data_IF_096767159645
#
_entry.id   IF_096767159645
#
_cell.length_a   1.000
_cell.length_b   1.000
_cell.length_c   1.000
_cell.angle_alpha   90.00
_cell.angle_beta   90.00
_cell.angle_gamma   90.00
#
_symmetry.space_group_name_H-M   'P 1'
#
loop_
_entity.id
_entity.type
_entity.pdbx_description
1 polymer ?
#
# COMPACT_ATOMS: atom_id res chain seq x y z
N UNK A 1 30.70 20.68 -25.37
CA UNK A 1 31.76 19.35 -24.92
C UNK A 1 30.43 18.17 -24.64
N UNK A 2 30.50 17.01 -25.11
CA UNK A 2 29.84 16.04 -24.90
C UNK A 2 30.52 15.12 -23.59
N UNK A 3 30.23 14.84 -22.44
CA UNK A 3 30.67 13.93 -21.58
C UNK A 3 29.45 12.96 -21.98
N UNK A 4 30.20 11.58 -22.04
CA UNK A 4 29.74 10.33 -22.22
C UNK A 4 30.07 9.85 -21.39
N UNK A 5 28.91 9.33 -19.81
CA UNK A 5 29.42 8.37 -19.00
C UNK A 5 28.77 7.13 -19.02
N UNK A 6 29.89 6.38 -19.51
CA UNK A 6 29.23 4.80 -19.73
C UNK A 6 29.60 4.01 -18.55
N UNK A 7 28.59 3.60 -17.82
CA UNK A 7 28.63 2.47 -16.46
C UNK A 7 28.19 1.00 -16.92
N UNK A 8 29.79 0.55 -16.68
CA UNK A 8 29.51 -0.97 -16.21
C UNK A 8 28.70 -2.09 -15.87
N UNK A 9 28.18 -3.06 -16.61
CA UNK A 9 26.77 -3.90 -16.46
C UNK A 9 27.94 -4.63 -15.49
N UNK A 10 28.23 -4.75 -13.79
CA UNK A 10 28.43 -6.09 -13.85
C UNK A 10 27.45 -7.17 -13.55
N UNK A 11 27.65 -8.42 -14.06
CA UNK A 11 26.75 -9.55 -13.89
C UNK A 11 27.61 -10.26 -12.98
N UNK A 12 26.87 -10.98 -11.39
CA UNK A 12 27.53 -12.24 -11.13
C UNK A 12 26.50 -12.31 -9.80
N UNK A 13 25.79 -13.42 -9.41
CA UNK A 13 26.36 -15.20 -9.81
C UNK A 13 25.60 -15.56 -8.51
N UNK A 14 24.85 -16.65 -9.42
CA UNK A 14 25.18 -18.05 -8.75
C UNK A 14 24.12 -18.27 -7.48
N UNK A 15 22.99 -19.17 -7.76
CA UNK A 15 22.38 -19.94 -7.16
C UNK A 15 22.88 -20.89 -6.69
N UNK A 16 22.44 -21.34 -5.61
CA UNK A 16 23.31 -22.72 -4.75
C UNK A 16 21.77 -23.50 -4.06
N UNK A 17 21.86 -24.31 -5.15
CA UNK A 17 20.66 -25.42 -4.13
C UNK A 17 21.49 -26.13 -3.40
N UNK A 18 21.48 -26.13 -2.06
CA UNK A 18 20.98 -27.02 -0.75
C UNK A 18 20.31 -28.23 -0.95
N UNK A 19 20.54 -29.08 -1.53
CA UNK A 19 19.51 -30.36 -1.67
C UNK A 19 19.80 -30.99 0.22
N UNK A 20 18.87 -31.15 1.23
CA UNK A 20 18.92 -31.69 1.95
C UNK A 20 17.99 -33.07 2.27
N UNK A 21 19.39 -34.11 2.01
CA UNK A 21 18.52 -35.83 2.15
C UNK A 21 18.05 -35.44 3.37
N UNK A 22 16.74 -36.52 3.27
CA UNK A 22 15.45 -36.62 4.37
C UNK A 22 16.47 -38.27 4.87
N UNK A 23 16.98 -38.21 5.58
CA UNK A 23 17.31 -39.44 7.22
C UNK A 23 15.80 -39.60 7.70
N UNK A 24 15.79 -40.99 6.96
CA UNK A 24 14.32 -41.63 8.27
C UNK A 24 15.03 -42.35 9.71
N UNK A 25 14.60 -42.15 10.24
CA UNK A 25 15.18 -43.01 11.73
C UNK A 25 13.70 -43.55 11.95
N UNK A 26 13.81 -45.31 11.88
CA UNK A 26 12.53 -46.66 11.93
C UNK A 26 12.63 -46.33 13.80
N UNK A 27 11.16 -46.79 13.90
CA UNK A 27 9.94 -47.31 14.82
C UNK A 27 10.77 -47.49 15.91
N UNK A 28 10.04 -47.24 17.14
CA UNK A 28 9.34 -48.17 18.18
C UNK A 28 7.64 -47.60 18.29
N UNK A 29 6.85 -48.24 18.18
CA UNK A 29 5.60 -48.06 18.73
C UNK A 29 5.57 -47.90 20.08
N UNK A 30 5.01 -47.25 20.65
CA UNK A 30 4.16 -47.00 21.94
C UNK A 30 2.92 -46.20 21.59
N UNK A 31 2.16 -46.69 22.21
CA UNK A 31 0.88 -46.64 22.61
C UNK A 31 0.21 -45.36 23.56
N UNK A 32 -0.30 -44.10 23.32
CA UNK A 32 -1.03 -43.12 24.28
C UNK A 32 -1.77 -42.25 23.23
N UNK A 33 -2.60 -41.83 23.12
CA UNK A 33 -4.23 -41.64 22.29
C UNK A 33 -3.55 -39.99 22.85
N UNK A 34 -3.26 -39.25 22.19
CA UNK A 34 -3.77 -37.81 22.68
C UNK A 34 -4.87 -37.54 21.83
N UNK A 35 -5.32 -36.82 23.25
CA UNK A 35 -7.41 -36.44 22.43
C UNK A 35 -7.21 -35.25 21.33
N UNK A 36 -7.82 -35.61 20.29
CA UNK A 36 -8.20 -34.83 18.75
C UNK A 36 -8.79 -33.11 19.37
N UNK A 37 -8.71 -33.12 20.54
CA UNK A 37 -9.27 -31.96 20.60
C UNK A 37 -8.62 -30.46 20.80
N UNK A 38 -7.27 -30.83 20.35
CA UNK A 38 -6.37 -29.55 20.51
C UNK A 38 -5.91 -29.31 18.97
N UNK A 39 -6.26 -30.72 18.03
CA UNK A 39 -5.85 -29.64 16.79
C UNK A 39 -6.93 -28.75 16.17
N UNK A 40 -8.43 -29.52 16.43
CA UNK A 40 -9.20 -28.04 15.53
C UNK A 40 -8.83 -26.83 15.90
N UNK A 41 -8.27 -26.84 17.42
CA UNK A 41 -8.45 -25.06 17.97
C UNK A 41 -7.30 -24.40 17.30
N UNK A 42 -6.30 -25.32 16.82
CA UNK A 42 -4.94 -24.10 16.34
C UNK A 42 -5.38 -24.19 14.88
N UNK A 43 -6.25 -24.61 14.23
CA UNK A 43 -6.25 -24.73 12.62
C UNK A 43 -7.13 -23.49 12.55
N UNK A 44 -8.35 -23.20 13.35
CA UNK A 44 -9.04 -22.22 13.63
C UNK A 44 -8.75 -20.90 13.92
N UNK A 45 -7.54 -21.29 14.68
CA UNK A 45 -6.57 -19.94 15.63
C UNK A 45 -5.79 -19.13 14.38
N UNK A 46 -5.02 -19.92 13.08
CA UNK A 46 -4.26 -19.81 12.43
C UNK A 46 -5.10 -19.44 10.96
N UNK A 47 -6.34 -19.86 10.70
CA UNK A 47 -6.75 -19.27 9.48
C UNK A 47 -7.56 -17.57 10.10
N UNK A 48 -7.81 -17.33 11.30
CA UNK A 48 -8.21 -15.75 11.67
C UNK A 48 -6.97 -14.97 11.50
N UNK A 49 -5.95 -15.69 11.59
CA UNK A 49 -4.58 -14.47 12.04
C UNK A 49 -4.43 -14.13 10.19
N UNK A 50 -4.85 -14.97 9.55
CA UNK A 50 -4.42 -15.26 7.84
C UNK A 50 -5.71 -13.99 7.11
N UNK A 51 -6.88 -14.13 7.70
CA UNK A 51 -8.08 -13.22 7.28
C UNK A 51 -7.97 -11.89 7.64
N UNK A 52 -7.05 -11.40 8.86
CA UNK A 52 -6.82 -10.17 8.96
C UNK A 52 -5.67 -9.60 8.01
N UNK A 53 -4.69 -10.38 7.92
CA UNK A 53 -3.62 -9.47 7.22
C UNK A 53 -4.73 -9.20 5.27
N UNK A 54 -5.70 -9.57 5.24
CA UNK A 54 -6.05 -9.04 3.78
C UNK A 54 -7.29 -8.18 3.96
N UNK A 55 -7.77 -7.96 5.03
CA UNK A 55 -8.67 -6.53 5.26
C UNK A 55 -7.73 -5.32 4.64
N UNK A 56 -8.41 -5.01 3.38
CA UNK A 56 -8.28 -4.19 3.14
C UNK A 56 -8.59 -2.54 3.57
N UNK A 57 -7.76 -2.01 3.78
CA UNK A 57 -8.37 -1.01 4.66
C UNK A 57 -9.20 0.18 4.11
N UNK A 58 -10.51 0.81 4.39
CA UNK A 58 -11.68 1.36 4.02
C UNK A 58 -10.77 2.60 4.15
N UNK A 59 -10.82 3.20 2.71
CA UNK A 59 -10.30 4.59 1.77
C UNK A 59 -11.73 5.42 1.78
N UNK A 60 -13.25 4.65 1.54
CA UNK A 60 -13.72 5.63 1.19
C UNK A 60 -14.29 6.54 2.11
N UNK A 61 -15.00 7.90 1.82
CA UNK A 61 -15.25 9.09 2.73
C UNK A 61 -14.55 10.11 2.22
N UNK A 62 -14.97 11.49 3.35
CA UNK A 62 -14.02 12.55 3.10
C UNK A 62 -13.06 12.40 3.74
N UNK A 63 -11.73 13.19 3.27
CA UNK A 63 -11.18 13.82 3.24
C UNK A 63 -10.54 15.21 3.40
N UNK A 64 -9.49 15.59 4.14
CA UNK A 64 -8.41 16.66 4.16
C UNK A 64 -7.54 16.46 4.27
N UNK A 65 -6.77 16.86 3.12
CA UNK A 65 -5.68 16.53 2.06
C UNK A 65 -4.84 18.11 2.44
N UNK A 66 -3.39 18.10 3.26
CA UNK A 66 -2.50 19.15 2.49
C UNK A 66 -1.40 18.46 2.24
N UNK A 67 -0.38 19.38 1.37
CA UNK A 67 0.69 18.85 0.81
C UNK A 67 1.20 20.18 0.77
N UNK A 68 2.47 19.92 0.60
CA UNK A 68 3.27 21.13 0.16
C UNK A 68 3.75 21.17 -1.34
N UNK A 69 3.44 22.37 -2.04
CA UNK A 69 3.94 22.89 -3.62
C UNK A 69 5.21 22.61 -4.02
N UNK A 70 5.54 22.64 -4.77
CA UNK A 70 7.54 23.23 -5.38
C UNK A 70 7.87 24.42 -4.98
N UNK A 71 7.39 25.39 -4.09
CA UNK A 71 7.55 26.79 -4.06
C UNK A 71 7.46 26.35 -2.34
N UNK A 72 7.20 25.47 -2.04
CA UNK A 72 7.61 25.25 0.02
C UNK A 72 6.07 25.91 0.31
N UNK A 73 4.92 26.12 -0.28
CA UNK A 73 3.53 26.58 0.24
C UNK A 73 3.05 25.13 0.40
N UNK A 74 2.11 25.58 1.70
CA UNK A 74 0.69 24.36 1.93
C UNK A 74 0.17 24.57 1.13
N UNK A 75 -0.88 23.51 0.57
CA UNK A 75 -2.09 23.69 -0.04
C UNK A 75 -3.16 22.77 0.17
N UNK A 76 -4.08 23.00 0.49
CA UNK A 76 -5.10 22.06 0.60
C UNK A 76 -6.23 21.67 -0.28
N UNK A 77 -6.64 20.59 0.09
CA UNK A 77 -7.70 19.92 -0.99
C UNK A 77 -8.60 18.85 0.16
N UNK A 78 -10.34 19.14 -0.04
CA UNK A 78 -11.17 17.89 -0.01
C UNK A 78 -11.34 16.93 -0.52
N UNK A 79 -10.91 15.37 -0.27
CA UNK A 79 -11.02 14.49 -1.30
C UNK A 79 -12.68 14.08 -0.48
N UNK A 80 -13.59 13.19 -1.75
CA UNK A 80 -14.05 12.27 -1.58
C UNK A 80 -14.37 11.51 -2.43
N UNK A 81 -13.74 10.32 -1.82
CA UNK A 81 -13.32 8.47 -1.95
C UNK A 81 -14.05 7.86 -1.83
N UNK A 82 -14.44 7.29 -2.82
CA UNK A 82 -15.25 6.06 -3.27
C UNK A 82 -14.36 4.42 -3.35
N UNK A 83 -14.41 3.75 -2.98
CA UNK A 83 -13.91 2.11 -2.82
C UNK A 83 -14.71 1.03 -3.71
N UNK A 84 -14.62 0.29 -4.23
CA UNK A 84 -14.76 -0.71 -4.55
C UNK A 84 -13.46 -1.96 -5.01
N UNK A 85 -13.65 -3.34 -3.84
CA UNK A 85 -12.38 -3.49 -3.39
C UNK A 85 -11.11 -3.07 -3.65
N UNK A 86 -10.34 -2.89 -4.36
CA UNK A 86 -9.23 -2.28 -4.22
C UNK A 86 -9.20 -0.92 -5.38
N UNK A 87 -9.97 -0.93 -6.22
CA UNK A 87 -9.97 0.67 -7.10
C UNK A 87 -10.74 1.30 -6.06
N UNK A 88 -10.50 2.77 -6.02
CA UNK A 88 -10.75 4.15 -6.16
C UNK A 88 -10.72 4.59 -6.70
N UNK A 89 -12.31 5.62 -6.77
CA UNK A 89 -12.55 6.51 -8.04
C UNK A 89 -12.94 7.89 -6.89
N UNK A 90 -13.47 8.88 -7.48
CA UNK A 90 -14.17 10.09 -6.98
C UNK A 90 -13.20 11.43 -7.20
N UNK A 91 -13.60 12.27 -6.03
CA UNK A 91 -13.24 13.97 -6.74
C UNK A 91 -12.41 14.51 -6.07
N UNK A 92 -12.09 15.52 -5.70
CA UNK A 92 -10.79 16.21 -5.50
C UNK A 92 -11.27 17.59 -5.69
N UNK A 93 -11.85 18.50 -4.29
CA UNK A 93 -11.68 20.16 -4.75
C UNK A 93 -10.73 20.80 -4.05
N UNK A 94 -9.98 21.39 -5.06
CA UNK A 94 -8.84 21.60 -5.20
C UNK A 94 -9.01 23.47 -4.47
N UNK A 95 -8.65 24.04 -3.56
CA UNK A 95 -8.81 25.16 -3.16
C UNK A 95 -7.02 26.21 -3.29
N UNK A 96 -6.77 26.22 -4.20
CA UNK A 96 -5.67 26.89 -4.49
C UNK A 96 -5.51 27.81 -5.73
N UNK A 97 -6.27 29.26 -5.24
CA UNK A 97 -6.39 30.06 -6.16
C UNK A 97 -6.85 29.88 -7.93
N UNK A 98 -6.22 30.54 -8.81
CA UNK A 98 -6.50 30.51 -9.94
C UNK A 98 -6.72 29.11 -10.43
N UNK A 99 -6.42 28.34 -9.75
CA UNK A 99 -6.58 26.82 -9.64
C UNK A 99 -7.49 25.62 -8.78
N UNK A 100 -8.11 26.67 -8.09
CA UNK A 100 -9.47 25.88 -7.66
C UNK A 100 -10.41 25.46 -8.21
N UNK A 101 -11.04 24.00 -8.44
CA UNK A 101 -12.25 23.74 -9.29
C UNK A 101 -11.95 21.84 -8.37
N UNK A 102 -13.17 21.32 -9.02
CA UNK A 102 -13.25 20.10 -8.29
C UNK A 102 -13.08 19.17 -9.79
N UNK A 103 -12.06 18.34 -9.26
CA UNK A 103 -11.03 17.62 -10.55
C UNK A 103 -11.11 15.92 -10.12
N UNK A 104 -11.31 15.07 -10.97
CA UNK A 104 -11.60 13.80 -10.97
C UNK A 104 -10.67 13.22 -10.24
N UNK A 105 -10.57 11.85 -9.34
CA UNK A 105 -9.60 10.84 -8.66
C UNK A 105 -10.15 9.78 -9.17
N UNK A 106 -9.18 9.29 -9.13
CA UNK A 106 -8.60 7.46 -9.45
C UNK A 106 -7.52 7.00 -8.43
N UNK A 107 -7.74 5.89 -8.39
CA UNK A 107 -6.21 4.86 -7.36
C UNK A 107 -6.48 3.53 -7.19
N UNK A 108 -5.83 2.97 -6.43
CA UNK A 108 -5.66 1.85 -5.86
C UNK A 108 -5.64 1.96 -4.52
N UNK A 109 -5.53 1.20 -3.48
CA UNK A 109 -5.65 0.37 -2.59
C UNK A 109 -5.59 -1.38 -2.24
N UNK A 110 -4.01 -1.51 -1.80
CA UNK A 110 -3.60 -2.82 -1.32
C UNK A 110 -3.14 -3.14 -0.48
N UNK A 111 -3.89 -3.48 1.04
CA UNK A 111 -3.55 -3.53 2.47
C UNK A 111 -3.94 -2.13 2.47
N UNK A 112 -2.87 -1.40 3.40
CA UNK A 112 -2.31 -0.41 3.49
C UNK A 112 -2.09 0.90 2.88
N UNK A 113 -1.35 0.40 1.76
CA UNK A 113 -0.92 1.30 0.50
C UNK A 113 -1.63 1.72 -0.39
N UNK A 114 -1.51 3.13 -0.23
CA UNK A 114 -2.92 3.79 -1.43
C UNK A 114 -1.98 4.32 -2.20
N UNK A 115 -2.40 5.13 -3.83
CA UNK A 115 -2.22 5.39 -4.91
C UNK A 115 -3.22 5.84 -5.58
N UNK A 116 -2.86 7.45 -5.18
CA UNK A 116 -4.30 8.59 -5.80
C UNK A 116 -3.94 8.83 -6.72
N UNK A 117 -4.10 9.09 -7.95
CA UNK A 117 -3.98 10.21 -9.17
C UNK A 117 -5.17 10.91 -9.28
N UNK A 118 -5.21 12.04 -9.45
CA UNK A 118 -5.45 13.09 -9.35
C UNK A 118 -5.87 14.15 -10.77
N UNK A 119 -6.06 14.13 -12.07
CA UNK A 119 -6.35 14.33 -12.99
C UNK A 119 -6.89 16.15 -12.74
N UNK A 120 -5.62 16.95 -13.41
CA UNK A 120 -5.91 18.54 -13.22
C UNK A 120 -5.86 19.18 -14.17
N UNK A 121 -6.65 19.81 -14.90
CA UNK A 121 -6.14 19.75 -16.63
C UNK A 121 -5.64 18.99 -17.10
N UNK A 122 -4.48 18.99 -17.79
CA UNK A 122 -4.17 18.31 -18.98
C UNK A 122 -2.84 17.37 -18.03
N UNK A 123 -2.28 17.91 -16.55
CA UNK A 123 -1.54 17.18 -15.68
C UNK A 123 -1.79 16.31 -14.82
N UNK A 124 -1.33 15.21 -14.69
CA UNK A 124 -1.99 14.36 -13.30
C UNK A 124 -0.54 14.27 -12.19
N UNK A 125 -1.56 14.22 -10.98
CA UNK A 125 -0.52 14.48 -9.54
C UNK A 125 -0.92 13.30 -9.35
N UNK A 126 -0.08 12.33 -9.10
CA UNK A 126 0.44 11.25 -8.84
C UNK A 126 0.83 11.41 -6.95
N UNK A 127 -0.24 10.71 -5.88
CA UNK A 127 0.03 10.41 -4.45
C UNK A 127 0.42 9.23 -4.22
N UNK A 128 1.48 8.57 -3.76
CA UNK A 128 1.54 7.19 -2.96
C UNK A 128 1.95 7.36 -1.63
N UNK A 129 1.15 6.63 -0.94
CA UNK A 129 1.43 6.88 0.66
C UNK A 129 0.89 5.43 0.98
N UNK A 130 0.41 5.58 2.47
CA UNK A 130 -0.46 4.58 2.93
C UNK A 130 -1.17 4.65 4.01
N UNK A 131 -2.69 4.47 4.14
CA UNK A 131 -3.49 4.49 4.97
C UNK A 131 -3.47 3.72 6.19
N UNK A 132 -3.39 4.58 7.36
CA UNK A 132 -4.02 3.93 9.10
C UNK A 132 -4.99 4.75 9.72
N UNK A 133 -6.36 3.70 9.59
CA UNK A 133 -7.81 4.38 10.13
C UNK A 133 -7.95 5.71 9.60
N UNK A 134 -8.04 6.57 10.51
CA UNK A 134 -8.43 7.50 9.71
C UNK A 134 -7.75 8.95 9.19
N UNK A 135 -6.18 8.15 8.86
CA UNK A 135 -4.86 9.50 8.55
C UNK A 135 -4.43 8.66 6.84
N UNK A 136 -3.80 9.06 6.15
CA UNK A 136 -3.59 8.98 5.18
C UNK A 136 -1.78 10.09 5.18
N UNK A 137 -0.88 9.30 5.08
CA UNK A 137 0.36 9.93 4.61
C UNK A 137 1.20 9.43 3.63
N UNK A 138 1.67 9.99 3.01
CA UNK A 138 3.02 9.52 1.89
C UNK A 138 3.68 10.77 0.90
N UNK A 139 4.39 10.60 -0.08
CA UNK A 139 4.94 11.68 -1.00
C UNK A 139 4.09 11.15 -1.77
N UNK A 140 4.16 13.08 -2.73
CA UNK A 140 3.71 12.67 -4.41
C UNK A 140 5.07 12.47 -5.04
N UNK A 141 4.95 12.40 -6.77
CA UNK A 141 5.93 11.86 -7.23
C UNK A 141 7.12 12.69 -7.51
N UNK A 142 6.83 14.01 -7.14
CA UNK A 142 8.00 14.76 -6.42
C UNK A 142 8.70 14.83 -5.01
N UNK A 143 8.59 13.74 -4.77
CA UNK A 143 8.90 13.56 -3.08
C UNK A 143 8.55 14.21 -2.32
N UNK A 144 7.86 14.82 -2.65
CA UNK A 144 7.26 15.84 -1.34
C UNK A 144 5.72 15.24 -0.39
N UNK A 145 6.13 15.93 1.12
CA UNK A 145 5.24 14.97 2.06
C UNK A 145 3.68 15.39 1.71
N UNK A 146 2.51 14.78 1.54
CA UNK A 146 1.19 15.14 1.87
C UNK A 146 0.93 14.27 3.11
N UNK A 147 -0.49 14.62 3.65
CA UNK A 147 -1.32 14.22 4.78
C UNK A 147 -2.61 14.29 4.29
N UNK A 148 -3.70 13.33 4.97
CA UNK A 148 -4.61 13.82 4.59
C UNK A 148 -4.99 12.96 5.84
N UNK A 149 -6.55 13.84 6.36
CA UNK A 149 -7.56 13.00 7.66
C UNK A 149 -8.76 13.20 7.03
N UNK A 150 -9.20 11.91 7.98
CA UNK A 150 -10.97 11.61 7.64
C UNK A 150 -11.58 12.63 8.28
N UNK A 151 -12.66 13.03 7.48
CA UNK A 151 -13.42 13.82 7.98
C UNK A 151 -14.49 13.25 8.72
#
# INVERSE_FOLDING_TARGET
MKLLCVIPILLCGMATMVAQANRAPSATADALTPSSSNALARVATQESSAQDRNATVSASGFWLMAWTNEKGDTRHATLDIQQEGEALSGTVNLQAGPKSGTFRLTGNVRGNRIVLNVKVYWHHALFTGTIDGTKMSGSTHGGRPWLATKS
#
